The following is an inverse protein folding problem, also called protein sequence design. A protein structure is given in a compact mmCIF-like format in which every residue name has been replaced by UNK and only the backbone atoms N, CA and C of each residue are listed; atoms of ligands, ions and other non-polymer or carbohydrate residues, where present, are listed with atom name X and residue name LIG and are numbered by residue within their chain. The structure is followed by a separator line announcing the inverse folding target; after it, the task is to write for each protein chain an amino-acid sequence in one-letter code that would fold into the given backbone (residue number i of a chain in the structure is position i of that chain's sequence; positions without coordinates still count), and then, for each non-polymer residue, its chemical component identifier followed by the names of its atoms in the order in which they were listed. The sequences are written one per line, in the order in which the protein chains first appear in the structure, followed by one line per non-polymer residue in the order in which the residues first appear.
data_IF_110366755785
#
_entry.id   IF_110366755785
#
_cell.length_a   1.000
_cell.length_b   1.000
_cell.length_c   1.000
_cell.angle_alpha   90.00
_cell.angle_beta   90.00
_cell.angle_gamma   90.00
#
_symmetry.space_group_name_H-M   'P 1'
#
loop_
_entity.id
_entity.type
_entity.pdbx_description
1 polymer ?
#
# COMPACT_ATOMS: atom_id res chain seq x y z
N UNK A 1 -42.81 -26.51 -3.86
CA UNK A 1 -41.72 -24.95 -3.83
C UNK A 1 -40.41 -25.07 -2.90
N UNK A 2 -39.25 -24.48 -3.45
CA UNK A 2 -38.00 -24.18 -2.06
C UNK A 2 -38.87 -23.00 -1.61
N UNK A 3 -38.43 -23.22 0.07
CA UNK A 3 -38.28 -21.75 0.58
C UNK A 3 -37.44 -20.85 0.49
N UNK A 4 -38.66 -19.33 -0.06
CA UNK A 4 -37.77 -18.66 -0.87
C UNK A 4 -37.30 -17.37 0.72
N UNK A 5 -35.96 -16.92 0.33
CA UNK A 5 -35.09 -16.48 1.54
C UNK A 5 -35.12 -15.43 1.63
N UNK A 6 -35.35 -14.37 0.50
CA UNK A 6 -35.61 -13.21 0.00
C UNK A 6 -36.32 -12.41 -0.72
N UNK A 7 -37.09 -11.46 -0.67
CA UNK A 7 -37.93 -10.86 -1.58
C UNK A 7 -37.15 -9.88 -2.89
N UNK A 8 -38.02 -9.65 -3.39
CA UNK A 8 -37.15 -8.97 -5.31
C UNK A 8 -36.38 -7.73 -4.59
N UNK A 9 -37.07 -6.86 -3.86
CA UNK A 9 -37.45 -5.84 -3.11
C UNK A 9 -35.38 -5.88 -2.33
N UNK A 10 -35.50 -6.91 -1.56
CA UNK A 10 -34.28 -7.19 -0.61
C UNK A 10 -32.97 -7.64 -1.50
N UNK A 11 -33.44 -8.71 -2.95
CA UNK A 11 -32.40 -8.61 -4.05
C UNK A 11 -31.89 -7.56 -5.18
N UNK A 12 -32.86 -6.63 -5.12
CA UNK A 12 -33.12 -5.30 -6.01
C UNK A 12 -31.89 -4.34 -5.36
N UNK A 13 -32.03 -4.73 -3.86
CA UNK A 13 -30.71 -3.69 -2.85
C UNK A 13 -29.78 -4.37 -2.64
N UNK A 14 -29.48 -5.43 -2.75
CA UNK A 14 -28.34 -6.52 -2.64
C UNK A 14 -27.31 -6.22 -3.76
N UNK A 15 -27.99 -5.94 -4.79
CA UNK A 15 -27.30 -5.43 -6.39
C UNK A 15 -26.97 -5.01 -6.85
N UNK A 16 -26.67 -3.72 -5.83
CA UNK A 16 -26.67 -2.16 -6.00
C UNK A 16 -25.23 -1.70 -5.40
N UNK A 17 -24.48 -0.97 -5.60
CA UNK A 17 -23.44 0.09 -4.89
C UNK A 17 -24.24 0.38 -3.35
N UNK A 18 -23.17 -0.17 -2.73
CA UNK A 18 -23.86 0.93 -1.25
C UNK A 18 -23.86 1.79 -0.93
N UNK A 19 -22.85 2.87 -2.30
CA UNK A 19 -22.93 4.33 -2.25
C UNK A 19 -24.48 5.08 -2.93
N UNK A 20 -24.39 4.26 -3.90
CA UNK A 20 -25.85 4.62 -4.80
C UNK A 20 -27.05 4.56 -3.36
N UNK A 21 -27.16 3.55 -2.69
CA UNK A 21 -27.96 3.56 -1.67
C UNK A 21 -28.04 4.55 -0.92
N UNK A 22 -27.02 4.94 -0.72
CA UNK A 22 -26.50 6.26 0.51
C UNK A 22 -27.50 7.22 0.00
N UNK A 23 -26.78 7.43 -1.39
CA UNK A 23 -27.33 8.70 -1.82
C UNK A 23 -29.18 8.79 -1.72
N UNK A 24 -29.31 7.99 -2.20
CA UNK A 24 -30.89 7.69 -2.18
C UNK A 24 -31.71 7.55 -0.81
N UNK A 25 -31.05 7.09 0.48
CA UNK A 25 -31.34 7.12 1.58
C UNK A 25 -31.61 8.95 1.90
N UNK A 26 -30.45 9.54 1.49
CA UNK A 26 -30.24 11.20 1.99
C UNK A 26 -31.14 11.73 1.12
N UNK A 27 -31.57 11.68 -0.02
CA UNK A 27 -32.51 12.29 -0.60
C UNK A 27 -33.75 12.13 0.05
N UNK A 28 -34.17 10.49 0.12
CA UNK A 28 -35.62 10.51 0.92
C UNK A 28 -35.80 11.17 2.40
N UNK A 29 -34.53 11.56 2.78
CA UNK A 29 -34.21 12.28 4.18
C UNK A 29 -34.31 10.96 5.38
N UNK A 30 -33.84 9.68 5.24
CA UNK A 30 -33.68 8.61 6.06
C UNK A 30 -32.09 8.60 6.12
N UNK A 31 -31.90 9.55 7.00
CA UNK A 31 -30.38 9.79 7.59
C UNK A 31 -29.83 8.45 8.52
N UNK A 32 -30.72 7.72 8.88
CA UNK A 32 -30.16 6.68 10.25
C UNK A 32 -30.11 5.76 8.85
N UNK A 33 -30.96 5.24 7.84
CA UNK A 33 -30.73 4.85 6.57
C UNK A 33 -29.17 4.51 6.47
N UNK A 34 -28.91 6.22 5.25
CA UNK A 34 -27.62 6.74 5.17
C UNK A 34 -26.55 6.44 6.08
N UNK A 35 -26.96 6.64 7.34
CA UNK A 35 -25.52 6.15 8.18
C UNK A 35 -25.28 4.62 8.33
N UNK A 36 -26.15 3.83 8.47
CA UNK A 36 -26.35 2.28 8.65
C UNK A 36 -25.02 1.93 7.78
N UNK A 37 -25.61 2.29 6.37
CA UNK A 37 -24.93 2.18 5.04
C UNK A 37 -23.58 2.43 4.72
N UNK A 38 -23.00 3.70 5.53
CA UNK A 38 -21.68 4.49 5.32
C UNK A 38 -20.90 3.57 6.14
N UNK A 39 -21.57 2.66 7.29
CA UNK A 39 -20.97 2.09 8.37
C UNK A 39 -20.65 0.79 7.40
N UNK A 40 -21.60 -0.11 7.00
CA UNK A 40 -21.51 -1.17 6.13
C UNK A 40 -20.75 -1.15 5.34
N UNK A 41 -20.64 -0.28 4.33
CA UNK A 41 -19.88 0.42 3.32
C UNK A 41 -17.93 -0.33 3.78
N UNK A 42 -17.69 0.65 5.03
CA UNK A 42 -16.45 -0.28 4.88
C UNK A 42 -15.90 -1.65 5.17
N UNK A 43 -16.37 -2.48 6.05
CA UNK A 43 -16.74 -3.44 5.75
C UNK A 43 -16.30 -4.16 4.26
N UNK A 44 -17.33 -4.11 3.40
CA UNK A 44 -17.33 -3.91 1.97
C UNK A 44 -15.86 -3.77 1.25
N UNK A 45 -15.43 -2.61 2.02
CA UNK A 45 -14.20 -2.23 1.27
C UNK A 45 -12.91 -2.79 2.06
N UNK A 46 -12.99 -3.55 3.20
CA UNK A 46 -12.17 -4.14 4.35
C UNK A 46 -11.84 -5.54 3.46
N UNK A 47 -12.98 -6.02 3.26
CA UNK A 47 -13.15 -7.70 2.75
C UNK A 47 -12.06 -7.09 1.59
N UNK A 48 -12.36 -6.78 0.01
CA UNK A 48 -12.16 -6.67 -0.88
C UNK A 48 -10.51 -6.15 -0.99
N UNK A 49 -10.08 -5.48 -0.14
CA UNK A 49 -8.56 -4.82 0.61
C UNK A 49 -8.07 -5.91 0.72
N UNK A 50 -8.21 -6.94 1.70
CA UNK A 50 -7.75 -7.99 2.35
C UNK A 50 -7.22 -9.08 1.40
N UNK A 51 -8.33 -9.32 0.64
CA UNK A 51 -8.49 -10.31 -0.62
C UNK A 51 -7.37 -10.10 -1.49
N UNK A 52 -7.01 -8.97 -1.56
CA UNK A 52 -6.14 -8.37 -2.69
C UNK A 52 -4.90 -8.21 -1.82
N UNK A 53 -4.60 -7.63 -0.65
CA UNK A 53 -3.14 -7.74 -0.07
C UNK A 53 -2.72 -8.75 0.27
N UNK A 54 -3.76 -10.13 0.49
CA UNK A 54 -3.01 -11.25 1.26
C UNK A 54 -3.30 -12.42 -0.27
N UNK A 55 -3.95 -11.95 -0.99
CA UNK A 55 -3.44 -12.52 -2.30
C UNK A 55 -2.42 -12.25 -3.39
N UNK A 56 -1.75 -10.94 -3.14
CA UNK A 56 -0.73 -10.98 -3.77
C UNK A 56 0.35 -11.30 -3.01
N UNK A 57 0.28 -11.25 -1.38
CA UNK A 57 1.31 -12.15 -0.33
C UNK A 57 1.63 -13.58 -1.16
N UNK A 58 0.44 -14.35 -1.04
CA UNK A 58 0.09 -15.47 -1.61
C UNK A 58 1.05 -15.75 -2.78
N UNK A 59 0.99 -14.71 -3.76
CA UNK A 59 1.28 -14.96 -5.18
C UNK A 59 2.83 -14.98 -4.91
N UNK A 60 3.39 -14.09 -4.88
CA UNK A 60 5.18 -13.89 -4.22
C UNK A 60 5.27 -14.76 -3.96
N UNK A 61 5.09 -15.18 -2.39
CA UNK A 61 5.20 -16.13 -1.84
C UNK A 61 5.38 -17.15 -2.65
N UNK A 62 4.33 -17.66 -3.24
CA UNK A 62 5.09 -18.89 -4.44
C UNK A 62 6.16 -18.51 -5.52
N UNK A 63 6.34 -17.71 -6.01
CA UNK A 63 7.15 -17.15 -6.60
C UNK A 63 8.26 -17.24 -6.29
N UNK A 64 8.59 -16.76 -4.40
CA UNK A 64 10.03 -17.12 -3.46
C UNK A 64 10.28 -18.82 -3.45
N UNK A 65 9.40 -18.78 -3.24
CA UNK A 65 9.39 -20.23 -2.81
C UNK A 65 9.89 -21.48 -4.69
N UNK A 66 9.43 -20.84 -5.60
CA UNK A 66 9.66 -21.71 -6.67
C UNK A 66 11.23 -21.13 -7.73
N UNK A 67 11.37 -19.61 -6.92
CA UNK A 67 12.31 -18.97 -8.46
C UNK A 67 13.32 -18.41 -7.02
N UNK A 68 13.53 -18.58 -6.21
CA UNK A 68 14.41 -17.56 -5.22
C UNK A 68 13.91 -16.29 -4.93
N UNK A 69 14.72 -15.55 -4.40
CA UNK A 69 14.76 -14.04 -4.39
C UNK A 69 14.97 -13.23 -5.75
N UNK A 70 15.84 -13.57 -7.02
CA UNK A 70 15.75 -13.23 -7.93
C UNK A 70 14.27 -13.39 -8.42
N UNK A 71 13.52 -14.65 -8.70
CA UNK A 71 12.16 -14.55 -9.21
C UNK A 71 11.60 -13.75 -8.69
N UNK A 72 11.33 -13.28 -7.20
CA UNK A 72 10.78 -12.21 -6.45
C UNK A 72 11.07 -10.69 -6.99
N UNK A 73 12.32 -10.69 -7.58
CA UNK A 73 12.39 -9.14 -8.34
C UNK A 73 12.35 -9.13 -9.95
N UNK A 74 12.03 -10.57 -10.62
CA UNK A 74 11.77 -10.13 -11.79
C UNK A 74 10.45 -10.52 -12.05
N UNK A 75 9.43 -10.89 -11.10
CA UNK A 75 8.45 -10.71 -10.71
C UNK A 75 7.51 -9.23 -10.88
N UNK A 76 8.43 -8.80 -9.75
CA UNK A 76 7.70 -6.83 -9.38
C UNK A 76 8.47 -6.18 -10.56
N UNK A 77 9.61 -6.29 -11.44
CA UNK A 77 9.86 -5.89 -12.56
C UNK A 77 8.77 -5.91 -13.31
N UNK A 78 8.37 -7.42 -14.06
CA UNK A 78 7.59 -7.44 -15.25
C UNK A 78 6.50 -6.71 -14.88
N UNK A 79 5.63 -7.35 -13.73
CA UNK A 79 4.36 -6.45 -13.26
C UNK A 79 4.52 -4.93 -13.00
N UNK A 80 4.91 -4.21 -12.32
CA UNK A 80 5.20 -3.22 -12.16
C UNK A 80 5.25 -2.16 -13.41
N UNK A 81 6.04 -2.66 -14.29
CA UNK A 81 6.58 -2.10 -15.65
C UNK A 81 5.15 -1.75 -16.40
N UNK A 82 4.28 -3.10 -16.07
CA UNK A 82 3.07 -2.97 -16.87
C UNK A 82 2.26 -1.92 -16.09
N UNK A 83 1.74 -2.57 -14.86
CA UNK A 83 0.70 -1.48 -13.92
C UNK A 83 0.95 -0.66 -13.38
N UNK A 84 2.46 -0.15 -12.95
CA UNK A 84 2.34 1.06 -12.60
C UNK A 84 3.49 1.86 -13.12
N UNK A 85 4.33 1.53 -14.16
CA UNK A 85 4.58 3.01 -15.10
C UNK A 85 3.72 3.77 -15.47
N UNK A 86 3.07 3.72 -16.21
CA UNK A 86 1.94 4.78 -16.77
C UNK A 86 1.45 5.23 -15.76
N UNK A 87 1.37 5.35 -14.38
CA UNK A 87 0.50 6.00 -13.41
C UNK A 87 1.81 6.80 -12.47
N UNK A 88 3.04 5.82 -12.47
CA UNK A 88 4.57 7.11 -12.11
C UNK A 88 4.67 7.85 -13.14
N UNK A 89 4.39 8.16 -14.40
CA UNK A 89 4.65 8.29 -15.43
C UNK A 89 3.50 9.77 -15.52
N UNK A 90 2.43 9.61 -14.80
CA UNK A 90 1.16 10.36 -14.82
C UNK A 90 1.16 11.43 -13.61
N UNK A 91 2.16 10.24 -12.17
CA UNK A 91 2.00 11.54 -11.25
C UNK A 91 3.07 12.30 -11.51
N UNK A 92 4.58 12.38 -12.76
CA UNK A 92 5.23 13.19 -12.93
C UNK A 92 4.71 14.34 -13.81
N UNK A 93 4.08 14.40 -14.45
CA UNK A 93 3.24 15.29 -15.22
C UNK A 93 3.11 16.12 -14.27
N UNK A 94 2.27 15.85 -13.96
CA UNK A 94 0.84 16.12 -12.48
C UNK A 94 1.56 17.11 -11.54
N UNK A 95 0.57 18.32 -10.80
CA UNK A 95 0.34 19.09 -10.29
C UNK A 95 0.70 18.12 -8.97
N UNK A 96 1.95 18.72 -8.20
CA UNK A 96 2.40 17.74 -6.67
C UNK A 96 1.75 17.79 -5.67
N UNK A 97 1.21 18.78 -5.57
CA UNK A 97 0.03 19.24 -4.46
C UNK A 97 -1.36 18.44 -4.38
N UNK A 98 -2.00 18.42 -6.51
CA UNK A 98 -2.86 17.76 -6.76
C UNK A 98 -2.37 16.28 -6.37
N UNK A 99 -0.67 15.30 -7.06
CA UNK A 99 -0.84 14.01 -6.24
C UNK A 99 -0.64 14.01 -4.58
N UNK A 100 -0.40 14.97 -4.10
CA UNK A 100 -0.62 14.71 -2.26
C UNK A 100 -1.89 15.15 -2.16
N UNK A 101 -2.60 15.37 -2.61
CA UNK A 101 -3.88 15.14 -1.83
C UNK A 101 -4.51 13.61 -2.57
N UNK A 102 -4.20 13.30 -3.74
CA UNK A 102 -4.61 11.73 -4.03
C UNK A 102 -3.65 10.82 -3.21
N UNK A 103 -2.67 10.70 -2.66
CA UNK A 103 -1.69 9.88 -2.22
C UNK A 103 -2.17 9.93 -0.74
N UNK A 104 -3.19 10.71 -0.19
CA UNK A 104 -3.69 11.19 1.25
C UNK A 104 -4.74 10.43 1.06
N UNK A 105 -5.79 10.57 -0.29
CA UNK A 105 -7.23 9.71 -0.68
C UNK A 105 -6.62 7.85 -0.64
N UNK A 106 -5.73 7.20 -1.02
CA UNK A 106 -4.63 6.46 -1.36
C UNK A 106 -4.78 5.78 0.16
N UNK A 107 -3.92 7.02 0.34
CA UNK A 107 -4.36 6.37 1.87
C UNK A 107 -5.17 6.19 3.14
N UNK A 108 -6.37 6.59 3.25
CA UNK A 108 -8.11 6.50 3.56
C UNK A 108 -8.32 5.18 3.05
N UNK A 109 -8.27 5.25 1.94
CA UNK A 109 -8.42 3.75 1.18
C UNK A 109 -8.12 2.47 1.73
N UNK A 110 -6.44 2.28 1.88
CA UNK A 110 -5.91 1.57 2.41
C UNK A 110 -5.66 1.15 3.98
N UNK A 111 -6.11 2.23 4.97
CA UNK A 111 -6.04 2.25 6.27
C UNK A 111 -7.53 1.12 6.83
N UNK A 112 -8.37 0.32 5.33
CA UNK A 112 -9.33 -0.05 6.05
C UNK A 112 -10.88 0.67 6.29
N UNK A 113 -10.43 1.66 5.95
CA UNK A 113 -11.19 2.64 6.47
C UNK A 113 -11.35 2.53 8.09
N UNK A 114 -10.70 2.18 8.58
CA UNK A 114 -10.57 2.19 10.58
C UNK A 114 -11.32 0.58 11.05
N UNK A 115 -11.85 -0.11 10.05
CA UNK A 115 -12.62 -1.54 10.42
C UNK A 115 -11.43 -2.75 10.42
N UNK A 116 -12.02 -3.49 11.14
CA UNK A 116 -10.85 -4.76 10.70
C UNK A 116 -10.07 -5.13 12.50
N UNK A 117 -9.63 -6.21 12.47
CA UNK A 117 -8.70 -6.63 13.66
C UNK A 117 -7.10 -5.83 13.80
N UNK A 118 -6.62 -5.53 12.59
CA UNK A 118 -5.65 -4.62 12.71
C UNK A 118 -5.86 -3.24 11.76
N UNK A 119 -6.26 -2.38 11.36
CA UNK A 119 -6.40 -1.20 10.78
C UNK A 119 -5.50 -0.63 10.85
N UNK A 120 -5.38 -0.33 9.55
CA UNK A 120 -4.04 0.76 9.39
C UNK A 120 -4.64 1.64 9.77
N UNK A 121 -3.44 2.85 10.05
CA UNK A 121 -3.43 3.97 10.48
C UNK A 121 -2.44 4.88 9.35
N UNK A 122 -2.56 6.34 9.19
CA UNK A 122 -1.58 7.30 9.25
C UNK A 122 -2.14 8.74 9.35
N UNK A 123 -0.83 8.83 9.57
CA UNK A 123 -0.48 11.04 10.05
C UNK A 123 0.06 11.28 8.36
N UNK A 124 -0.12 12.45 8.02
CA UNK A 124 0.20 13.61 7.53
C UNK A 124 1.27 14.65 8.34
N UNK A 125 2.24 15.29 8.09
CA UNK A 125 2.87 16.09 8.59
C UNK A 125 4.10 16.98 7.34
N UNK A 126 4.13 18.58 7.18
CA UNK A 126 4.47 19.11 6.45
C UNK A 126 5.62 19.68 7.05
N UNK A 127 6.69 19.60 6.25
CA UNK A 127 7.47 21.08 6.36
C UNK A 127 7.74 21.56 5.44
N UNK A 128 9.13 22.27 5.04
CA UNK A 128 9.59 23.36 4.01
C UNK A 128 9.90 22.53 2.67
N UNK A 129 10.29 21.32 2.85
CA UNK A 129 10.55 20.70 1.60
C UNK A 129 9.68 19.58 1.07
N UNK A 130 9.02 18.76 2.31
CA UNK A 130 7.95 17.57 1.85
C UNK A 130 6.80 17.70 2.60
N UNK A 131 5.81 16.38 2.77
CA UNK A 131 5.10 16.17 2.97
C UNK A 131 5.92 15.20 3.70
N UNK A 132 5.33 14.45 5.28
CA UNK A 132 5.46 12.86 5.10
C UNK A 132 4.15 12.30 5.73
N UNK A 133 4.37 11.37 5.17
CA UNK A 133 3.32 10.48 5.40
C UNK A 133 3.57 9.26 6.52
N UNK A 134 3.12 9.06 7.78
CA UNK A 134 3.91 7.73 8.84
C UNK A 134 2.46 6.94 8.74
N UNK A 135 2.80 5.83 8.73
CA UNK A 135 2.12 4.81 9.04
C UNK A 135 2.01 4.23 9.53
N UNK A 136 1.42 3.33 10.57
CA UNK A 136 1.49 2.56 12.13
C UNK A 136 0.20 1.87 12.50
N UNK A 137 -0.15 0.32 11.82
CA UNK A 137 0.70 0.11 11.17
C UNK A 137 0.41 0.44 9.93
N UNK A 138 1.13 0.70 8.80
CA UNK A 138 0.72 0.58 7.08
C UNK A 138 -0.38 -0.56 6.68
N UNK A 139 -1.27 -0.15 5.97
CA UNK A 139 -2.60 -1.24 5.45
C UNK A 139 -2.48 -2.48 5.37
N UNK A 140 -1.06 -2.54 4.52
CA UNK A 140 -0.55 -3.72 3.59
C UNK A 140 0.22 -4.71 4.60
N UNK A 141 1.63 -4.25 4.40
CA UNK A 141 2.39 -5.85 4.47
C UNK A 141 2.99 -5.43 6.16
N UNK A 142 2.87 -3.97 6.80
CA UNK A 142 3.15 -4.35 8.22
C UNK A 142 2.33 -5.05 8.70
N UNK A 143 1.04 -4.57 8.25
CA UNK A 143 -0.77 -5.26 8.64
C UNK A 143 -0.64 -6.85 9.10
N UNK A 144 -0.09 -7.41 7.87
CA UNK A 144 -0.23 -8.32 7.34
C UNK A 144 1.32 -9.05 8.59
N UNK A 145 2.09 -8.35 9.00
CA UNK A 145 2.73 -9.00 9.91
C UNK A 145 2.21 -9.27 11.25
N UNK A 146 1.80 -8.11 11.48
CA UNK A 146 1.01 -7.85 12.91
C UNK A 146 -0.34 -8.49 12.95
N UNK A 147 -0.39 -9.30 11.96
CA UNK A 147 -1.84 -10.40 11.92
C UNK A 147 -1.29 -11.92 11.83
N UNK A 148 -0.04 -12.07 11.76
CA UNK A 148 0.96 -12.88 12.10
C UNK A 148 0.73 -14.21 10.62
N UNK A 149 0.57 -13.17 9.42
CA UNK A 149 0.42 -14.15 8.51
C UNK A 149 2.00 -14.63 7.78
N UNK A 150 2.84 -14.22 8.44
CA UNK A 150 4.08 -14.73 8.24
C UNK A 150 4.56 -15.77 9.46
N UNK A 151 5.60 -16.95 8.83
CA UNK A 151 5.89 -18.04 9.46
C UNK A 151 5.48 -19.63 8.87
N UNK A 152 5.22 -19.87 9.88
CA UNK A 152 5.54 -21.31 9.45
C UNK A 152 4.41 -21.64 8.74
N UNK A 153 3.95 -22.18 7.65
CA UNK A 153 2.90 -22.80 6.57
C UNK A 153 1.97 -21.08 6.52
N UNK A 154 2.95 -19.83 6.38
CA UNK A 154 2.04 -18.44 6.22
C UNK A 154 3.21 -18.11 4.86
N UNK A 155 3.13 -16.60 4.62
CA UNK A 155 3.62 -16.08 3.61
C UNK A 155 5.40 -16.06 3.90
N UNK A 156 5.90 -15.89 2.94
CA UNK A 156 7.68 -15.68 3.56
C UNK A 156 8.28 -14.72 3.30
N UNK A 157 9.56 -14.73 3.65
CA UNK A 157 10.44 -13.44 3.71
C UNK A 157 11.41 -13.72 2.61
N UNK A 158 12.47 -12.85 2.15
CA UNK A 158 13.78 -12.62 1.59
C UNK A 158 14.45 -13.81 2.15
N UNK A 159 15.78 -14.34 1.12
CA UNK A 159 16.43 -15.36 2.15
C UNK A 159 17.96 -14.49 2.23
N UNK A 160 17.98 -13.60 1.50
CA UNK A 160 19.14 -12.18 1.05
C UNK A 160 18.60 -10.94 1.41
N UNK A 161 19.82 -9.59 1.74
CA UNK A 161 19.86 -8.71 1.87
C UNK A 161 19.91 -8.36 0.12
N UNK A 162 19.50 -7.02 -0.25
CA UNK A 162 19.36 -6.74 -1.54
C UNK A 162 19.18 -5.24 -1.45
N UNK A 163 18.88 -4.76 -2.70
CA UNK A 163 18.68 -3.39 -2.91
C UNK A 163 17.71 -2.60 -2.48
N UNK A 164 16.53 -4.05 -3.11
CA UNK A 164 14.89 -3.51 -2.83
C UNK A 164 14.52 -4.03 -1.32
N UNK A 165 15.53 -4.73 -0.62
CA UNK A 165 14.85 -4.87 0.93
C UNK A 165 15.17 -4.64 2.07
N UNK A 166 16.05 -3.21 1.34
CA UNK A 166 16.52 -2.25 2.40
C UNK A 166 17.88 -2.51 2.90
N UNK A 167 18.33 -3.35 2.38
CA UNK A 167 19.87 -3.84 3.27
C UNK A 167 19.46 -5.06 4.04
N UNK A 168 18.67 -5.47 4.12
CA UNK A 168 17.81 -6.36 5.52
C UNK A 168 17.23 -8.01 4.79
N UNK A 169 18.20 -9.14 5.78
CA UNK A 169 17.75 -10.40 5.54
C UNK A 169 16.37 -10.45 6.06
N UNK A 170 15.26 -11.49 5.94
CA UNK A 170 14.09 -12.17 6.06
C UNK A 170 13.22 -10.92 6.44
N UNK A 171 13.28 -9.91 5.11
CA UNK A 171 12.42 -9.08 4.29
C UNK A 171 11.03 -9.48 4.61
N UNK A 172 9.64 -9.11 4.84
CA UNK A 172 8.47 -9.87 4.13
C UNK A 172 8.28 -9.31 2.97
N UNK A 173 8.29 -10.53 2.38
CA UNK A 173 7.61 -10.30 0.84
C UNK A 173 6.79 -9.21 0.24
N UNK A 174 5.50 -9.05 0.71
CA UNK A 174 4.69 -8.50 0.50
C UNK A 174 5.54 -6.67 0.39
N UNK A 175 6.33 -6.62 1.37
CA UNK A 175 6.63 -5.07 1.60
C UNK A 175 7.87 -5.11 0.65
N UNK A 176 8.18 -5.44 -0.06
CA UNK A 176 9.53 -5.35 -1.23
C UNK A 176 9.19 -4.73 -2.06
N UNK A 177 7.77 -4.77 -2.84
CA UNK A 177 6.79 -3.91 -3.72
C UNK A 177 7.00 -2.61 -3.52
N UNK A 178 7.19 -2.07 -1.87
CA UNK A 178 7.06 -0.95 -2.26
C UNK A 178 8.63 -0.07 -2.52
N UNK A 179 10.09 -0.91 -2.40
CA UNK A 179 10.92 -0.63 -2.88
C UNK A 179 11.46 -0.61 -4.43
N UNK A 180 10.49 -1.23 -4.91
CA UNK A 180 9.88 -1.55 -6.70
C UNK A 180 9.03 -0.11 -7.03
N UNK A 181 7.99 -0.06 -6.37
CA UNK A 181 7.18 0.43 -6.89
C UNK A 181 7.66 2.29 -6.45
N UNK A 182 8.05 2.39 -5.29
CA UNK A 182 8.59 3.42 -5.05
C UNK A 182 9.73 4.19 -5.21
N UNK A 183 10.93 3.72 -5.19
CA UNK A 183 12.07 3.83 -5.52
C UNK A 183 12.75 3.28 -6.87
N UNK A 184 13.40 2.00 -6.84
CA UNK A 184 13.96 1.27 -8.43
C UNK A 184 13.40 1.30 -9.34
N UNK A 185 12.13 1.29 -9.64
CA UNK A 185 11.27 1.54 -11.04
C UNK A 185 11.05 3.05 -11.05
N UNK A 186 11.10 3.66 -10.75
CA UNK A 186 10.52 5.53 -10.89
C UNK A 186 11.89 5.66 -11.11
N UNK A 187 12.94 5.42 -10.45
CA UNK A 187 14.18 5.85 -10.58
C UNK A 187 14.55 5.73 -11.94
N UNK A 188 14.29 4.52 -12.56
CA UNK A 188 14.53 3.81 -14.06
C UNK A 188 14.03 4.90 -15.38
N UNK A 189 12.79 5.20 -14.77
CA UNK A 189 11.99 5.56 -15.86
C UNK A 189 11.91 7.25 -15.49
N UNK A 190 11.44 7.86 -14.64
CA UNK A 190 11.56 9.31 -14.24
C UNK A 190 12.56 9.90 -13.81
N UNK A 191 13.65 9.06 -13.35
CA UNK A 191 14.89 10.12 -13.00
C UNK A 191 14.85 9.70 -11.45
N UNK A 192 14.16 9.75 -10.89
CA UNK A 192 13.76 9.88 -9.32
C UNK A 192 13.14 9.25 -8.74
N UNK A 193 13.01 8.96 -7.33
CA UNK A 193 11.85 7.97 -6.75
C UNK A 193 10.77 8.80 -6.16
N UNK A 194 9.67 8.25 -6.41
CA UNK A 194 8.05 8.94 -6.37
C UNK A 194 7.74 9.29 -4.90
N UNK A 195 7.85 8.00 -4.51
CA UNK A 195 7.69 8.15 -2.60
C UNK A 195 8.70 7.49 -1.95
N UNK A 196 10.20 8.07 -1.68
CA UNK A 196 11.31 7.70 -0.93
C UNK A 196 10.86 6.99 0.26
N UNK A 197 11.13 5.83 0.82
CA UNK A 197 10.35 5.47 2.01
C UNK A 197 11.31 4.36 2.44
N UNK A 198 10.78 4.94 4.21
CA UNK A 198 11.59 4.17 5.20
C UNK A 198 10.92 3.05 5.94
N UNK A 199 11.00 1.50 5.03
CA UNK A 199 10.09 0.66 6.20
C UNK A 199 10.43 0.76 7.59
N UNK A 200 9.28 -0.19 8.53
CA UNK A 200 9.33 0.03 9.98
C UNK A 200 11.08 -1.06 10.35
N UNK A 201 11.62 -0.56 11.30
CA UNK A 201 12.66 -1.11 11.74
C UNK A 201 12.00 -2.58 12.29
N UNK A 202 11.31 -2.16 13.50
CA UNK A 202 10.24 -3.55 13.87
C UNK A 202 9.05 -2.87 13.34
N UNK A 203 8.51 -4.35 12.95
CA UNK A 203 6.67 -4.19 12.01
C UNK A 203 5.53 -4.16 13.10
N UNK A 204 5.92 -4.53 14.31
CA UNK A 204 4.89 -4.83 15.22
C UNK A 204 4.66 -2.99 16.10
N UNK A 205 5.83 -2.43 15.82
CA UNK A 205 5.64 -1.04 16.78
C UNK A 205 5.96 -0.13 16.45
N UNK A 206 7.32 0.27 15.34
CA UNK A 206 7.95 1.15 13.93
C UNK A 206 6.89 1.41 13.00
N UNK A 207 6.85 2.61 12.81
CA UNK A 207 5.87 3.02 11.66
C UNK A 207 6.76 3.00 10.25
N UNK A 208 5.91 2.38 9.20
CA UNK A 208 6.34 2.82 7.77
C UNK A 208 6.26 4.11 7.59
N UNK A 209 7.56 4.88 6.83
CA UNK A 209 7.19 6.35 6.42
C UNK A 209 7.21 6.27 5.01
N UNK A 210 6.66 7.11 4.38
CA UNK A 210 6.67 8.06 3.03
C UNK A 210 6.73 8.84 2.77
N UNK A 211 7.58 9.75 2.15
CA UNK A 211 7.89 10.93 1.68
C UNK A 211 7.78 11.53 0.36
N UNK A 212 6.49 12.68 0.17
CA UNK A 212 6.23 13.22 -1.05
C UNK A 212 7.19 14.56 -1.25
N UNK A 213 8.02 14.89 -1.47
CA UNK A 213 9.16 16.06 -1.37
C UNK A 213 8.44 16.92 -2.93
N UNK A 214 8.49 18.30 -2.60
CA UNK A 214 7.63 19.51 -2.98
C UNK A 214 8.36 19.57 -4.37
N UNK A 215 9.81 19.66 -4.10
CA UNK A 215 11.34 19.22 -5.56
C UNK A 215 11.45 18.42 -5.55
N UNK A 216 11.53 17.22 -6.87
CA UNK A 216 12.43 16.37 -6.92
C UNK A 216 14.14 16.08 -6.30
N UNK A 217 14.54 17.16 -6.73
CA UNK A 217 15.68 17.65 -6.70
C UNK A 217 16.48 18.04 -4.88
N UNK A 218 15.41 17.58 -3.89
CA UNK A 218 15.76 17.69 -2.52
C UNK A 218 15.54 16.18 -1.94
N UNK A 219 14.89 15.34 -3.20
CA UNK A 219 15.05 14.26 -2.02
C UNK A 219 16.88 13.74 -2.10
N UNK A 220 17.13 13.15 -0.66
CA UNK A 220 18.17 12.84 -0.62
C UNK A 220 18.70 12.01 -0.92
N UNK A 221 20.19 11.98 -1.62
CA UNK A 221 21.15 11.16 -2.31
C UNK A 221 21.01 9.69 -2.01
N UNK A 222 20.49 8.94 -0.16
CA UNK A 222 20.72 8.19 -0.04
C UNK A 222 19.30 7.43 -0.39
N UNK A 223 18.74 7.70 -0.98
CA UNK A 223 17.13 6.83 -1.86
C UNK A 223 17.76 6.74 -3.19
N UNK A 224 18.46 7.10 -3.79
CA UNK A 224 19.18 6.75 -4.77
C UNK A 224 20.60 5.70 -4.60
N UNK A 225 21.45 5.99 -3.72
CA UNK A 225 22.54 5.39 -3.77
C UNK A 225 22.37 4.02 -3.57
N UNK A 226 21.06 3.21 -2.43
CA UNK A 226 20.94 2.33 -2.17
C UNK A 226 20.51 1.35 -3.44
N UNK A 227 20.28 2.32 -4.75
CA UNK A 227 19.57 1.14 -5.75
C UNK A 227 20.61 1.25 -6.99
N UNK A 228 21.96 2.00 -6.74
CA UNK A 228 22.71 2.05 -7.93
C UNK A 228 24.17 1.30 -7.22
N UNK A 229 23.89 0.82 -6.44
CA UNK A 229 25.20 0.00 -5.71
C UNK A 229 26.35 1.19 -4.73
N UNK A 230 26.27 2.37 -5.04
CA UNK A 230 27.31 3.03 -4.21
C UNK A 230 27.35 2.30 -2.95
N UNK A 231 28.77 1.67 -2.68
CA UNK A 231 28.98 1.26 -1.29
C UNK A 231 29.10 2.42 -0.45
N UNK A 232 28.91 2.52 0.85
CA UNK A 232 28.75 3.77 2.20
C UNK A 232 29.12 4.93 1.88
N UNK A 233 27.88 5.57 1.85
CA UNK A 233 27.74 6.65 2.51
C UNK A 233 27.15 6.72 3.48
N UNK A 234 27.17 6.25 4.96
CA UNK A 234 26.50 6.20 6.35
C UNK A 234 27.54 6.09 7.09
N UNK A 235 27.81 7.33 6.98
CA UNK A 235 29.01 7.96 8.31
C UNK A 235 28.82 9.87 7.85
N UNK A 236 28.06 9.88 8.08
CA UNK A 236 27.46 11.55 8.40
C UNK A 236 26.45 12.01 9.21
N UNK A 237 25.64 11.61 9.79
CA UNK A 237 25.54 12.56 11.41
C UNK A 237 25.19 11.50 12.73
N UNK A 238 26.71 12.24 13.46
CA UNK A 238 26.30 12.54 14.88
C UNK A 238 26.05 13.44 15.07
#
# INVERSE_FOLDING_TARGET
MGERWFSDEELAAMSRPTMDRVVEAIDRGDLEAARRLCEEMKYEGQFMHDMLVDGIAGLISYVKHKLGDEGVEEAWEYSLERGWKPTVEAIDRNDRRFIAQALAATWRAHSTSGVGPKPGAFEIAEDEEKLTFTMNPCGSGQRLVQLGRYGEGGFGTTDGAHSWTYGRKDFPLYCTHCAFMNEALPIRWIGYPVYPSDPPTDFHSDPCTWYWYKDPADIPQRHFARHTGAEGAAEADA
#
